data_IF_794897304447
#
_entry.id   IF_794897304447
#
_cell.length_a   1.000
_cell.length_b   1.000
_cell.length_c   1.000
_cell.angle_alpha   90.00
_cell.angle_beta   90.00
_cell.angle_gamma   90.00
#
_symmetry.space_group_name_H-M   'P 1'
#
loop_
_entity.id
_entity.type
_entity.pdbx_description
1 polymer ?
#
# COMPACT_ATOMS: atom_id res chain seq x y z
N UNK A 1 23.65 -7.69 -22.44
CA UNK A 1 22.38 -7.93 -21.66
C UNK A 1 22.85 -6.44 -21.10
N UNK A 2 21.92 -5.76 -20.76
CA UNK A 2 21.93 -4.55 -19.68
C UNK A 2 22.01 -5.01 -18.39
N UNK A 3 23.22 -4.34 -17.24
CA UNK A 3 23.60 -4.79 -15.77
C UNK A 3 22.96 -3.49 -15.43
N UNK A 4 22.08 -3.86 -14.12
CA UNK A 4 21.99 -3.00 -12.61
C UNK A 4 22.39 -3.51 -12.19
N UNK A 5 23.08 -2.47 -11.32
CA UNK A 5 23.53 -2.86 -9.76
C UNK A 5 22.11 -3.27 -8.63
N UNK A 6 20.87 -2.39 -8.70
CA UNK A 6 19.76 -2.78 -7.71
C UNK A 6 19.09 -3.45 -9.37
N UNK A 7 18.04 -4.20 -8.92
CA UNK A 7 16.52 -4.44 -9.34
C UNK A 7 15.62 -4.89 -8.37
N UNK A 8 14.89 -3.80 -8.57
CA UNK A 8 13.72 -3.85 -7.57
C UNK A 8 12.24 -4.48 -8.42
N UNK A 9 11.77 -5.38 -7.60
CA UNK A 9 10.57 -5.75 -8.40
C UNK A 9 9.53 -5.66 -7.21
N UNK A 10 8.75 -4.82 -8.36
CA UNK A 10 7.45 -4.19 -7.72
C UNK A 10 7.62 -2.68 -7.36
N UNK A 11 6.63 -1.87 -7.99
CA UNK A 11 6.80 -0.39 -7.66
C UNK A 11 5.69 -0.02 -6.55
N UNK A 12 5.08 -1.13 -5.65
CA UNK A 12 4.41 -0.76 -4.56
C UNK A 12 5.00 0.60 -3.70
N UNK A 13 4.64 0.47 -2.36
CA UNK A 13 4.82 1.60 -1.19
C UNK A 13 6.53 1.04 -1.26
N UNK A 14 6.84 -0.10 -1.18
CA UNK A 14 8.26 -0.32 -0.79
C UNK A 14 9.13 -0.39 -1.44
N UNK A 15 8.76 -0.83 -2.86
CA UNK A 15 9.76 -0.52 -4.41
C UNK A 15 9.95 1.22 -4.89
N UNK A 16 9.18 2.13 -4.41
CA UNK A 16 8.82 3.64 -4.84
C UNK A 16 10.02 4.28 -3.90
N UNK A 17 9.63 3.62 -2.66
CA UNK A 17 10.71 4.36 -1.90
C UNK A 17 12.25 3.80 -2.11
N UNK A 18 12.34 2.54 -2.49
CA UNK A 18 13.59 2.07 -2.70
C UNK A 18 13.97 2.70 -3.96
N UNK A 19 13.27 2.59 -4.85
CA UNK A 19 13.75 3.36 -6.07
C UNK A 19 14.53 4.50 -5.99
N UNK A 20 13.48 5.11 -5.18
CA UNK A 20 13.84 6.70 -5.00
C UNK A 20 15.43 7.11 -4.08
N UNK A 21 15.38 5.88 -3.39
CA UNK A 21 16.44 6.25 -2.16
C UNK A 21 18.00 5.51 -2.87
N UNK A 22 18.08 4.27 -3.47
CA UNK A 22 18.87 3.90 -4.38
C UNK A 22 19.56 4.74 -5.03
N UNK A 23 18.02 5.93 -6.33
CA UNK A 23 18.61 6.25 -7.48
C UNK A 23 19.56 7.53 -7.01
N UNK A 24 18.87 8.10 -5.58
CA UNK A 24 19.15 9.39 -5.07
C UNK A 24 21.31 9.41 -5.15
N UNK A 25 22.05 8.00 -5.11
CA UNK A 25 23.52 7.78 -5.28
C UNK A 25 23.69 8.11 -7.14
N UNK A 26 24.05 8.95 -7.82
CA UNK A 26 23.94 8.81 -9.36
C UNK A 26 24.96 7.53 -10.09
N UNK A 27 25.86 6.63 -9.03
CA UNK A 27 26.69 6.08 -9.00
C UNK A 27 25.73 4.44 -9.05
N UNK A 28 24.92 4.12 -8.52
CA UNK A 28 24.31 3.37 -8.38
C UNK A 28 23.03 3.46 -9.98
N UNK A 29 23.40 2.32 -10.59
CA UNK A 29 22.58 1.73 -12.04
C UNK A 29 20.74 1.27 -10.61
N UNK A 30 19.75 1.97 -11.52
CA UNK A 30 18.84 1.17 -10.54
C UNK A 30 17.90 1.21 -11.45
N UNK A 31 16.96 -0.14 -10.94
CA UNK A 31 15.92 -0.83 -12.24
C UNK A 31 15.00 -1.05 -10.93
N UNK A 32 13.82 -0.54 -11.44
CA UNK A 32 12.42 -0.86 -10.91
C UNK A 32 11.27 -1.57 -12.11
N UNK A 33 10.75 -2.65 -11.66
CA UNK A 33 9.84 -3.03 -12.64
C UNK A 33 8.62 -2.90 -11.81
N UNK A 34 7.40 -2.93 -12.54
CA UNK A 34 6.12 -2.76 -12.15
C UNK A 34 5.15 -4.11 -13.28
N UNK A 35 4.56 -5.07 -12.85
CA UNK A 35 3.38 -6.01 -13.18
C UNK A 35 2.04 -5.23 -14.22
N UNK A 36 1.81 -4.55 -13.51
CA UNK A 36 1.02 -3.27 -14.19
C UNK A 36 1.32 -1.98 -14.55
N UNK A 37 0.66 -0.70 -15.08
CA UNK A 37 0.47 -0.38 -16.08
C UNK A 37 0.99 1.61 -14.95
N UNK A 38 1.34 2.44 -16.00
CA UNK A 38 0.88 3.60 -14.86
C UNK A 38 0.15 3.97 -14.27
N UNK A 39 0.08 4.49 -13.11
CA UNK A 39 -0.84 5.16 -12.69
C UNK A 39 -1.72 6.33 -12.88
N UNK A 40 -2.15 6.35 -14.07
CA UNK A 40 -2.72 7.16 -15.16
C UNK A 40 -4.23 7.46 -15.01
N UNK A 41 -5.26 6.21 -14.40
CA UNK A 41 -6.39 6.11 -14.45
C UNK A 41 -6.62 6.78 -13.02
N UNK A 42 -8.15 7.84 -14.14
CA UNK A 42 -8.86 9.22 -13.29
C UNK A 42 -8.65 8.59 -11.96
N UNK A 43 -9.36 7.44 -11.65
CA UNK A 43 -10.05 7.29 -10.75
C UNK A 43 -9.08 6.87 -9.26
N UNK A 44 -7.97 6.87 -9.69
CA UNK A 44 -6.43 6.34 -9.07
C UNK A 44 -6.67 7.80 -8.01
N UNK A 45 -6.93 9.00 -8.28
CA UNK A 45 -6.62 10.25 -8.21
C UNK A 45 -7.64 11.04 -7.39
N UNK A 46 -8.83 10.73 -7.69
CA UNK A 46 -9.90 10.77 -6.81
C UNK A 46 -9.86 10.12 -5.77
N UNK A 47 -9.86 10.99 -4.39
CA UNK A 47 -9.96 9.90 -3.50
C UNK A 47 -11.65 8.84 -3.07
N UNK A 48 -12.70 9.01 -3.45
CA UNK A 48 -13.77 8.46 -3.73
C UNK A 48 -13.49 7.64 -4.84
N UNK A 49 -12.63 7.72 -6.16
CA UNK A 49 -12.50 6.59 -6.46
C UNK A 49 -11.74 5.36 -6.70
N UNK A 50 -11.61 5.08 -5.02
CA UNK A 50 -11.04 3.49 -4.23
C UNK A 50 -11.92 2.48 -4.64
N UNK A 51 -13.76 3.22 -5.00
CA UNK A 51 -14.94 2.05 -4.88
C UNK A 51 -14.34 1.81 -6.61
N UNK A 52 -13.73 2.38 -7.56
CA UNK A 52 -14.02 2.48 -8.84
C UNK A 52 -12.32 1.57 -9.55
N UNK A 53 -11.58 1.68 -8.54
CA UNK A 53 -10.03 1.10 -9.14
C UNK A 53 -10.19 -0.43 -8.29
N UNK A 54 -10.38 -0.66 -6.51
CA UNK A 54 -10.84 -2.04 -6.51
C UNK A 54 -11.74 -3.14 -7.29
N UNK A 55 -11.09 -3.97 -7.65
CA UNK A 55 -11.79 -4.86 -8.34
C UNK A 55 -11.88 -4.70 -10.39
N UNK A 56 -11.42 -3.66 -10.39
CA UNK A 56 -11.02 -3.28 -11.33
C UNK A 56 -9.64 -3.96 -12.18
N UNK A 57 -9.71 -4.67 -13.32
CA UNK A 57 -8.18 -5.76 -13.80
C UNK A 57 -7.42 -4.74 -14.65
N UNK A 58 -7.60 -3.29 -14.77
CA UNK A 58 -6.71 -2.29 -15.15
C UNK A 58 -5.87 -1.69 -14.02
N UNK A 59 -6.35 -1.87 -12.45
CA UNK A 59 -5.12 -1.54 -11.66
C UNK A 59 -5.23 -2.17 -10.35
N UNK A 60 -5.83 -3.70 -10.52
CA UNK A 60 -5.99 -4.43 -9.36
C UNK A 60 -5.83 -5.58 -9.84
N UNK A 61 -5.25 -7.03 -9.22
CA UNK A 61 -5.16 -7.85 -9.37
C UNK A 61 -5.89 -8.90 -9.10
N UNK A 62 -7.05 -8.45 -8.75
CA UNK A 62 -8.49 -9.23 -8.81
C UNK A 62 -8.24 -10.27 -7.85
N UNK A 63 -7.57 -10.41 -6.83
CA UNK A 63 -7.49 -11.62 -5.96
C UNK A 63 -8.43 -12.09 -5.26
N UNK A 64 -8.66 -13.15 -5.11
CA UNK A 64 -9.76 -14.14 -4.30
C UNK A 64 -9.09 -15.07 -3.50
N UNK A 65 -9.48 -15.04 -1.92
CA UNK A 65 -9.01 -16.23 -1.17
C UNK A 65 -10.08 -17.20 -1.96
N UNK A 66 -9.38 -18.51 -1.60
CA UNK A 66 -9.99 -19.50 -1.22
C UNK A 66 -11.05 -19.89 -0.49
N UNK A 67 -12.34 -20.87 -0.68
CA UNK A 67 -13.46 -21.07 0.63
C UNK A 67 -12.85 -21.82 1.46
N UNK A 68 -13.36 -20.45 2.36
CA UNK A 68 -12.78 -21.20 4.05
C UNK A 68 -13.99 -21.96 4.95
N UNK A 69 -14.21 -22.82 5.21
CA UNK A 69 -15.29 -23.15 6.48
C UNK A 69 -15.71 -22.24 7.49
N UNK A 70 -14.58 -22.29 8.17
CA UNK A 70 -14.72 -21.07 9.10
C UNK A 70 -15.33 -19.63 8.75
N UNK A 71 -15.42 -19.17 7.49
CA UNK A 71 -16.14 -18.62 7.09
C UNK A 71 -17.15 -18.51 6.35
N UNK A 72 -18.11 -19.74 6.45
CA UNK A 72 -19.33 -20.24 5.78
C UNK A 72 -18.86 -20.22 4.18
N UNK A 73 -18.18 -20.68 4.05
CA UNK A 73 -17.09 -21.51 2.98
C UNK A 73 -17.04 -20.38 1.81
N UNK A 74 -17.24 -18.87 2.32
CA UNK A 74 -17.01 -17.68 1.99
C UNK A 74 -15.55 -18.06 0.82
N UNK A 75 -15.32 -17.19 0.06
CA UNK A 75 -14.37 -16.88 -1.17
C UNK A 75 -14.04 -15.04 -0.94
N UNK A 76 -13.30 -15.03 0.13
CA UNK A 76 -13.04 -13.01 0.05
C UNK A 76 -12.49 -12.41 -0.93
N UNK A 77 -13.19 -11.28 -1.94
CA UNK A 77 -11.89 -10.60 -2.57
C UNK A 77 -10.67 -9.90 -1.76
N UNK A 78 -10.02 -9.82 -2.35
CA UNK A 78 -8.65 -9.56 -1.71
C UNK A 78 -8.04 -8.46 -2.52
N UNK A 79 -8.39 -7.39 -2.83
CA UNK A 79 -7.89 -6.57 -4.00
C UNK A 79 -6.12 -5.72 -3.77
N UNK A 80 -5.49 -5.73 -4.73
CA UNK A 80 -3.98 -5.58 -4.56
C UNK A 80 -3.63 -4.42 -5.53
N UNK A 81 -3.22 -3.53 -5.56
CA UNK A 81 -2.62 -2.50 -6.63
C UNK A 81 -1.97 -3.36 -7.71
N UNK A 82 -2.03 -3.31 -9.03
CA UNK A 82 -1.29 -3.49 -9.90
C UNK A 82 -1.39 -2.29 -10.64
N UNK A 83 -0.52 -1.69 -10.63
CA UNK A 83 -0.16 -0.07 -10.55
C UNK A 83 1.08 0.74 -10.21
N UNK A 84 1.82 1.44 -10.69
CA UNK A 84 3.05 2.41 -10.09
C UNK A 84 2.07 2.99 -8.78
N UNK A 85 2.89 2.66 -7.63
CA UNK A 85 2.27 2.96 -6.47
C UNK A 85 1.78 1.93 -5.63
N UNK A 86 1.05 0.71 -6.61
CA UNK A 86 0.72 -0.44 -5.98
C UNK A 86 -0.24 -0.08 -5.34
N UNK A 87 -0.74 -1.22 -4.29
CA UNK A 87 -2.03 -1.16 -3.39
C UNK A 87 -2.34 0.83 -2.44
N UNK A 88 -1.27 1.63 -2.51
CA UNK A 88 -1.35 2.99 -1.92
C UNK A 88 -2.03 3.50 -3.00
N UNK A 89 -2.22 3.59 -4.60
CA UNK A 89 -2.87 3.30 -5.36
C UNK A 89 -4.22 3.42 -5.58
N UNK A 90 -4.57 2.18 -4.68
CA UNK A 90 -6.01 2.01 -5.11
C UNK A 90 -7.03 1.78 -3.38
N UNK A 91 -5.77 2.04 -2.57
CA UNK A 91 -6.65 1.90 -0.56
C UNK A 91 -7.70 2.97 -0.74
N UNK A 92 -7.88 2.27 0.64
CA UNK A 92 -8.97 3.69 0.89
C UNK A 92 -8.22 4.59 2.09
N UNK A 93 -6.84 5.06 1.34
CA UNK A 93 -6.56 6.42 1.41
C UNK A 93 -5.98 6.43 2.92
N UNK A 94 -6.49 5.85 3.88
CA UNK A 94 -6.36 5.60 5.66
C UNK A 94 -4.56 5.78 6.46
N UNK A 95 -4.36 7.04 6.66
CA UNK A 95 -2.90 6.46 7.25
C UNK A 95 -2.86 6.65 8.56
N UNK A 96 -2.61 5.33 8.98
CA UNK A 96 -2.77 4.74 10.32
C UNK A 96 -1.22 3.65 10.61
N UNK A 97 -0.79 3.79 12.18
CA UNK A 97 -0.04 3.01 12.17
C UNK A 97 -0.16 2.43 13.11
N UNK A 98 0.56 0.77 13.26
CA UNK A 98 0.52 -0.36 14.38
C UNK A 98 0.38 0.26 15.88
N UNK A 99 -0.09 -0.11 16.59
CA UNK A 99 0.34 0.38 18.11
C UNK A 99 1.73 -0.10 18.57
N UNK A 100 2.35 0.55 19.72
CA UNK A 100 3.79 -0.08 19.83
C UNK A 100 4.03 -1.19 20.16
N UNK A 101 2.99 -2.09 20.68
CA UNK A 101 3.63 -3.25 21.50
C UNK A 101 3.13 -4.44 19.96
N UNK A 102 3.04 -4.08 18.23
CA UNK A 102 2.91 -4.88 17.58
C UNK A 102 4.41 -5.17 17.14
N UNK A 103 5.13 -3.76 17.37
CA UNK A 103 6.47 -3.84 17.29
C UNK A 103 7.50 -4.47 17.97
N UNK A 104 6.80 -4.02 19.28
CA UNK A 104 7.56 -4.83 20.32
C UNK A 104 7.56 -6.53 20.67
N UNK A 105 6.43 -6.83 19.96
CA UNK A 105 6.37 -8.05 19.46
C UNK A 105 7.01 -8.38 18.75
N UNK A 106 7.33 -8.02 17.56
CA UNK A 106 8.42 -8.36 16.76
C UNK A 106 9.79 -8.34 17.33
N UNK A 107 9.91 -7.22 17.65
CA UNK A 107 11.46 -7.36 18.41
C UNK A 107 11.61 -8.54 19.64
N UNK A 108 10.87 -8.47 19.88
CA UNK A 108 10.48 -10.10 21.35
C UNK A 108 10.91 -10.98 20.29
N UNK A 109 10.33 -11.43 19.26
CA UNK A 109 10.24 -12.61 18.48
C UNK A 109 11.93 -12.88 17.84
N UNK A 110 12.81 -11.68 18.20
CA UNK A 110 13.97 -12.15 17.59
C UNK A 110 14.35 -10.65 16.26
N UNK A 111 13.74 -10.45 16.24
CA UNK A 111 13.71 -8.98 15.11
C UNK A 111 14.31 -7.69 15.68
N UNK A 112 15.44 -7.92 15.86
CA UNK A 112 16.43 -6.70 16.65
C UNK A 112 16.04 -5.25 15.38
N UNK A 113 15.74 -4.38 16.13
CA UNK A 113 15.32 -2.87 15.72
C UNK A 113 14.37 -3.07 14.53
N UNK A 114 13.34 -3.33 15.05
CA UNK A 114 11.76 -3.11 14.70
C UNK A 114 10.89 -3.09 15.81
N UNK A 115 11.65 -2.81 17.03
CA UNK A 115 10.69 -2.12 18.38
C UNK A 115 10.05 -0.74 17.64
N UNK A 116 9.13 -0.59 18.50
CA UNK A 116 8.25 1.02 18.53
C UNK A 116 9.41 2.33 18.29
N UNK A 117 10.60 2.04 19.39
CA UNK A 117 11.50 3.21 19.28
C UNK A 117 12.52 2.67 18.28
N UNK A 118 12.49 1.51 17.18
CA UNK A 118 13.58 1.71 16.26
C UNK A 118 12.40 2.12 14.75
N UNK A 119 11.74 1.82 15.21
CA UNK A 119 10.84 2.28 13.52
C UNK A 119 10.19 3.49 13.55
N UNK A 120 9.39 4.20 14.66
CA UNK A 120 8.82 5.13 15.01
C UNK A 120 9.81 6.31 14.05
N UNK A 121 11.31 6.98 14.30
CA UNK A 121 12.11 7.80 13.33
C UNK A 121 11.60 7.61 11.76
N UNK A 122 11.47 6.02 11.28
CA UNK A 122 10.86 6.25 9.64
C UNK A 122 9.90 6.72 9.39
N UNK A 123 8.81 6.26 10.57
CA UNK A 123 7.07 6.64 10.60
C UNK A 123 7.18 8.02 9.93
N UNK A 124 7.86 8.64 11.48
CA UNK A 124 7.95 10.41 11.32
C UNK A 124 8.53 11.05 9.99
N UNK A 125 10.06 10.40 9.35
CA UNK A 125 10.81 10.81 8.26
C UNK A 125 10.01 10.30 7.01
N UNK A 126 9.01 9.91 6.75
CA UNK A 126 7.82 9.34 5.55
C UNK A 126 7.06 10.18 5.60
N UNK A 127 6.35 11.06 6.41
CA UNK A 127 4.95 11.82 6.36
C UNK A 127 5.28 13.34 6.20
N UNK A 128 4.75 14.01 6.09
CA UNK A 128 4.78 15.82 5.75
C UNK A 128 3.05 15.68 6.20
N UNK A 129 2.89 16.28 7.47
CA UNK A 129 1.57 15.58 8.23
C UNK A 129 0.90 17.36 8.40
N UNK A 130 -0.52 17.35 8.67
CA UNK A 130 -0.92 18.79 8.40
C UNK A 130 -0.75 19.19 10.12
N UNK A 131 -0.55 18.34 11.01
CA UNK A 131 -0.40 18.43 12.43
C UNK A 131 1.07 18.89 12.50
N UNK A 132 1.97 19.32 11.77
CA UNK A 132 3.14 19.81 11.89
C UNK A 132 4.14 19.04 12.40
N UNK A 133 5.29 19.58 13.03
CA UNK A 133 6.56 18.88 13.76
C UNK A 133 5.97 18.68 15.35
N UNK A 134 6.12 17.18 15.55
CA UNK A 134 6.26 17.02 17.01
C UNK A 134 6.95 15.56 17.25
N UNK A 135 6.76 15.44 18.57
CA UNK A 135 7.19 13.66 19.11
C UNK A 135 6.87 12.86 18.26
N UNK A 136 5.68 12.90 17.84
CA UNK A 136 5.18 11.92 16.49
C UNK A 136 5.08 11.85 15.19
N UNK A 137 5.45 13.23 14.68
CA UNK A 137 4.56 13.52 13.13
C UNK A 137 6.22 14.42 13.06
N UNK A 138 5.83 14.94 11.51
CA UNK A 138 6.86 15.63 10.75
C UNK A 138 6.34 16.27 9.57
N UNK A 139 6.40 17.61 9.26
CA UNK A 139 6.15 18.24 8.08
C UNK A 139 7.14 18.09 7.04
N UNK A 140 7.86 17.40 6.87
CA UNK A 140 9.00 17.17 6.16
C UNK A 140 9.33 16.20 4.76
N UNK A 141 8.67 15.41 5.51
CA UNK A 141 8.51 14.07 4.31
C UNK A 141 7.82 13.58 3.32
N UNK A 142 8.24 12.59 2.55
CA UNK A 142 7.83 13.20 1.25
C UNK A 142 6.08 12.49 1.09
N UNK A 143 5.57 11.87 2.01
CA UNK A 143 4.29 11.59 2.36
C UNK A 143 2.76 12.33 2.58
N UNK A 144 2.59 13.41 1.51
CA UNK A 144 0.97 14.26 2.49
C UNK A 144 0.16 13.40 3.37
N UNK A 145 -0.21 13.92 4.33
CA UNK A 145 -1.05 13.21 5.17
C UNK A 145 -2.01 14.48 5.38
N UNK A 146 -3.01 14.48 5.53
CA UNK A 146 -3.96 15.63 5.65
C UNK A 146 -5.50 14.74 6.87
N UNK A 147 -5.48 15.88 7.61
CA UNK A 147 -6.75 15.82 8.28
C UNK A 147 -7.90 15.87 7.39
N UNK A 148 -9.26 15.00 8.24
CA UNK A 148 -10.50 15.20 7.17
C UNK A 148 -11.15 16.62 7.29
N UNK A 149 -11.81 17.01 6.14
CA UNK A 149 -12.76 18.02 5.97
C UNK A 149 -14.20 18.03 6.15
N UNK A 150 -14.55 16.89 5.86
CA UNK A 150 -16.22 16.40 5.88
C UNK A 150 -16.57 16.59 7.47
N UNK A 151 -17.12 17.33 7.70
CA UNK A 151 -18.09 17.51 8.37
C UNK A 151 -19.92 17.50 8.22
N UNK A 152 -20.45 16.05 9.25
CA UNK A 152 -21.08 15.62 9.76
C UNK A 152 -21.71 15.56 11.09
N UNK A 153 -22.67 16.07 11.26
CA UNK A 153 -23.08 15.85 12.82
C UNK A 153 -23.16 14.38 13.12
N UNK A 154 -23.75 13.61 12.16
CA UNK A 154 -24.05 11.89 12.64
C UNK A 154 -22.69 11.70 12.91
N UNK A 155 -21.42 12.01 12.68
CA UNK A 155 -20.17 11.45 12.75
C UNK A 155 -19.95 11.98 13.98
N UNK A 156 -19.75 13.17 14.64
CA UNK A 156 -19.90 13.68 15.92
C UNK A 156 -20.28 12.89 16.98
N UNK A 157 -22.06 13.05 16.58
CA UNK A 157 -22.81 12.08 17.58
C UNK A 157 -22.44 10.54 17.63
N UNK A 158 -21.84 10.14 16.59
CA UNK A 158 -21.46 8.73 16.77
C UNK A 158 -20.26 9.02 17.83
N UNK A 159 -18.86 9.81 17.80
CA UNK A 159 -17.76 9.76 18.73
C UNK A 159 -18.36 10.07 20.25
N UNK A 160 -19.88 11.09 20.18
CA UNK A 160 -20.32 11.18 21.96
C UNK A 160 -20.70 9.99 22.43
N UNK A 161 -21.83 8.90 21.56
CA UNK A 161 -22.32 8.66 21.91
C UNK A 161 -21.41 7.27 22.10
N UNK A 162 -20.50 6.84 21.14
CA UNK A 162 -18.77 6.56 22.19
C UNK A 162 -18.06 6.51 23.55
N UNK A 163 -17.76 8.06 23.66
CA UNK A 163 -17.61 8.38 25.16
C UNK A 163 -18.91 8.10 26.03
N UNK A 164 -20.20 8.09 25.68
CA UNK A 164 -20.88 7.78 26.70
C UNK A 164 -20.97 6.07 27.34
N UNK A 165 -20.35 5.27 26.26
CA UNK A 165 -20.27 4.19 26.42
C UNK A 165 -18.53 3.57 27.29
N UNK A 166 -17.52 4.49 27.39
CA UNK A 166 -16.81 4.15 28.11
C UNK A 166 -15.69 4.24 26.86
N UNK A 167 -15.68 4.38 26.04
CA UNK A 167 -14.83 4.31 24.60
C UNK A 167 -14.29 5.64 24.13
N UNK A 168 -12.74 5.90 24.61
CA UNK A 168 -12.26 6.95 25.15
C UNK A 168 -12.17 8.16 23.51
N UNK A 169 -12.24 9.38 23.40
CA UNK A 169 -12.14 9.80 22.08
C UNK A 169 -10.64 9.78 22.05
N UNK A 170 -10.26 9.85 20.59
CA UNK A 170 -8.82 9.87 20.58
C UNK A 170 -8.55 10.97 19.03
N UNK A 171 -7.76 12.06 19.66
CA UNK A 171 -7.45 12.80 18.10
C UNK A 171 -6.53 12.56 17.18
N UNK A 172 -5.62 11.62 17.98
CA UNK A 172 -4.42 11.12 16.91
C UNK A 172 -4.24 9.36 17.03
N UNK A 173 -4.57 8.35 16.40
CA UNK A 173 -4.04 6.95 16.60
C UNK A 173 -2.58 6.53 16.21
N UNK A 174 -2.12 7.90 15.63
CA UNK A 174 -0.25 7.82 15.33
C UNK A 174 0.25 7.62 16.47
N UNK A 175 -0.01 8.06 17.87
CA UNK A 175 1.23 7.97 18.75
C UNK A 175 1.30 6.55 19.11
N UNK A 176 1.28 5.70 18.90
CA UNK A 176 1.61 4.08 19.03
C UNK A 176 0.45 3.51 20.35
N UNK A 177 -0.58 4.31 20.70
CA UNK A 177 -1.74 3.57 20.87
C UNK A 177 -3.01 3.89 20.34
N UNK A 178 -3.61 3.21 19.53
CA UNK A 178 -4.78 3.37 18.95
C UNK A 178 -6.28 2.89 19.90
N UNK A 179 -6.46 2.55 20.74
CA UNK A 179 -7.44 2.13 20.90
C UNK A 179 -8.40 3.02 21.69
N UNK A 180 -9.52 3.43 20.90
CA UNK A 180 -10.56 4.63 21.02
C UNK A 180 -11.05 4.69 19.87
N UNK A 181 -11.84 6.14 19.95
CA UNK A 181 -12.90 6.65 19.03
C UNK A 181 -12.31 8.20 18.36
N UNK A 182 -12.42 7.78 17.15
CA UNK A 182 -11.88 9.12 16.19
C UNK A 182 -12.36 9.51 14.59
N UNK A 183 -11.33 10.36 14.31
CA UNK A 183 -11.04 10.19 12.80
C UNK A 183 -9.84 9.94 12.61
N UNK A 184 -9.50 9.07 11.24
CA UNK A 184 -8.45 9.05 10.33
C UNK A 184 -7.68 10.15 9.92
N UNK A 185 -6.72 10.38 9.94
CA UNK A 185 -5.70 11.16 8.76
C UNK A 185 -5.76 10.36 7.31
N UNK A 186 -5.37 10.94 6.28
CA UNK A 186 -5.78 10.53 4.84
C UNK A 186 -4.63 10.87 4.24
N UNK A 187 -3.50 10.11 2.97
CA UNK A 187 -2.82 10.29 2.52
C UNK A 187 -3.26 10.95 1.37
N UNK A 188 -3.62 12.59 1.24
CA UNK A 188 -4.27 13.45 0.48
C UNK A 188 -3.56 14.93 0.50
N UNK A 189 -3.78 15.50 -0.93
CA UNK A 189 -2.93 16.63 -1.07
C UNK A 189 -3.85 17.86 -2.11
N UNK A 190 -3.93 18.90 -1.54
CA UNK A 190 -4.58 19.57 -2.91
C UNK A 190 -3.64 19.94 -4.65
N UNK A 191 -4.33 20.05 -5.29
CA UNK A 191 -3.39 20.12 -6.46
C UNK A 191 -3.72 21.73 -6.71
N UNK A 192 -3.18 22.20 -7.56
CA UNK A 192 -3.34 23.73 -8.12
C UNK A 192 -4.26 24.59 -8.11
N UNK A 193 -5.24 23.90 -8.61
CA UNK A 193 -6.73 23.66 -8.73
C UNK A 193 -7.43 23.96 -7.52
N UNK A 194 -6.79 23.72 -6.29
CA UNK A 194 -7.23 23.33 -5.23
C UNK A 194 -8.14 21.78 -4.82
N UNK A 195 -8.09 21.09 -6.02
CA UNK A 195 -8.37 19.66 -5.75
C UNK A 195 -7.77 18.62 -4.90
N UNK A 196 -8.83 18.43 -3.88
CA UNK A 196 -7.98 17.48 -2.90
C UNK A 196 -8.34 16.00 -3.90
N UNK A 197 -7.00 15.65 -3.60
CA UNK A 197 -6.36 14.62 -4.50
C UNK A 197 -5.16 13.58 -3.76
N UNK A 198 -6.16 11.87 -4.19
CA UNK A 198 -4.50 11.22 -3.42
C UNK A 198 -3.43 11.17 -3.63
N UNK A 199 -2.77 10.66 -2.64
CA UNK A 199 -1.18 10.81 -2.65
C UNK A 199 -0.81 9.83 -2.38
N UNK A 200 -0.27 8.95 -3.43
CA UNK A 200 0.45 7.34 -3.07
C UNK A 200 1.99 7.46 -2.98
N UNK A 201 2.05 6.23 -2.72
CA UNK A 201 4.13 6.58 -2.38
C UNK A 201 4.89 6.54 -4.48
N UNK A 202 3.73 6.66 -5.48
CA UNK A 202 4.02 6.88 -6.31
C UNK A 202 4.49 8.07 -6.89
N UNK A 203 3.32 9.25 -6.30
CA UNK A 203 3.80 10.40 -6.05
C UNK A 203 4.35 10.92 -5.60
N UNK A 204 4.41 10.35 -4.02
CA UNK A 204 5.59 11.02 -2.19
C UNK A 204 7.30 10.62 -3.34
N UNK A 205 7.26 9.40 -3.67
CA UNK A 205 8.99 9.18 -3.84
C UNK A 205 8.96 9.05 -5.60
N UNK A 206 8.27 8.43 -6.19
CA UNK A 206 8.98 8.03 -7.54
C UNK A 206 9.00 9.28 -8.53
N UNK A 207 7.56 9.52 -8.54
CA UNK A 207 7.48 11.28 -9.16
C UNK A 207 9.08 12.15 -9.27
N UNK A 208 9.55 11.97 -7.46
CA UNK A 208 10.50 13.10 -7.74
C UNK A 208 11.89 12.53 -8.40
N UNK A 209 11.77 11.43 -8.41
CA UNK A 209 13.16 10.36 -8.76
C UNK A 209 13.23 10.23 -10.12
N UNK A 210 11.88 9.65 -10.98
CA UNK A 210 11.67 9.38 -12.33
C UNK A 210 12.33 9.76 -13.50
N UNK A 211 12.52 11.17 -13.64
CA UNK A 211 13.96 11.87 -14.31
C UNK A 211 15.10 11.77 -14.29
N UNK A 212 15.65 10.63 -12.86
CA UNK A 212 17.11 10.91 -12.85
C UNK A 212 17.63 9.71 -13.78
N UNK A 213 18.88 9.91 -14.73
CA UNK A 213 19.10 9.14 -16.11
C UNK A 213 19.45 7.66 -15.18
N UNK A 214 20.11 7.87 -13.76
CA UNK A 214 20.11 6.26 -13.39
C UNK A 214 19.45 5.26 -12.55
N UNK A 215 18.02 5.91 -13.17
CA UNK A 215 16.85 5.02 -12.70
C UNK A 215 15.78 4.99 -13.85
N UNK A 216 15.70 3.28 -14.24
CA UNK A 216 14.71 2.51 -15.16
C UNK A 216 13.91 2.67 -14.51
N UNK A 217 12.46 2.81 -15.02
CA UNK A 217 11.20 2.42 -14.83
C UNK A 217 10.79 1.73 -16.04
N UNK A 218 10.03 0.13 -15.84
CA UNK A 218 9.89 -0.73 -16.65
C UNK A 218 8.53 -1.14 -16.52
N UNK A 219 6.96 -0.57 -16.94
CA UNK A 219 5.96 -1.00 -16.26
C UNK A 219 5.34 -1.82 -17.59
N UNK A 220 4.04 -2.96 -16.98
CA UNK A 220 3.41 -4.06 -17.60
C UNK A 220 4.80 -5.07 -17.85
N UNK A 221 5.73 -5.21 -17.01
CA UNK A 221 6.84 -6.36 -16.96
C UNK A 221 6.72 -7.22 -15.55
N UNK A 222 6.50 -8.45 -16.07
CA UNK A 222 5.65 -9.31 -14.89
C UNK A 222 7.20 -9.97 -15.02
N UNK A 223 7.24 -10.07 -13.77
CA UNK A 223 8.60 -10.49 -13.30
C UNK A 223 8.02 -12.37 -13.18
N UNK A 224 8.45 -13.30 -14.17
CA UNK A 224 8.46 -14.35 -13.71
C UNK A 224 9.34 -15.36 -12.56
N UNK A 225 10.49 -15.04 -12.41
CA UNK A 225 10.95 -15.69 -11.29
C UNK A 225 12.75 -14.81 -10.97
N UNK A 226 13.35 -15.14 -10.01
CA UNK A 226 14.89 -14.36 -9.72
C UNK A 226 15.55 -15.70 -10.40
N UNK A 227 16.63 -15.31 -10.91
CA UNK A 227 17.77 -16.20 -11.02
C UNK A 227 19.10 -16.49 -10.47
N UNK A 228 19.59 -17.63 -10.41
CA UNK A 228 20.44 -18.34 -9.11
C UNK A 228 21.43 -18.22 -9.66
N UNK A 229 23.06 -17.83 -9.17
CA UNK A 229 24.40 -18.52 -9.34
C UNK A 229 24.44 -19.33 -7.94
N UNK A 230 24.40 -20.53 -8.13
CA UNK A 230 24.11 -21.20 -6.78
C UNK A 230 23.46 -20.66 -5.60
N UNK A 231 23.68 -19.95 -4.58
CA UNK A 231 22.83 -19.11 -3.56
C UNK A 231 22.91 -17.86 -3.40
N UNK A 232 23.33 -17.13 -4.69
CA UNK A 232 23.39 -15.67 -4.89
C UNK A 232 22.56 -15.24 -5.89
N UNK A 233 21.57 -14.34 -5.94
CA UNK A 233 20.37 -13.72 -6.71
C UNK A 233 21.80 -12.89 -7.99
N UNK A 234 21.13 -13.52 -8.82
CA UNK A 234 21.97 -12.74 -10.09
C UNK A 234 21.63 -11.98 -10.97
N UNK A 235 19.90 -12.21 -10.99
CA UNK A 235 19.21 -11.43 -11.65
C UNK A 235 17.65 -12.01 -12.09
N UNK A 236 16.85 -11.60 -12.88
CA UNK A 236 15.65 -12.14 -12.99
C UNK A 236 15.36 -12.01 -14.09
N UNK A 237 14.30 -13.12 -14.63
CA UNK A 237 13.41 -13.25 -15.83
C UNK A 237 11.69 -12.59 -15.75
N UNK A 238 11.61 -11.81 -16.63
CA UNK A 238 10.19 -11.10 -16.88
C UNK A 238 9.84 -11.02 -18.10
N UNK A 239 8.52 -11.23 -18.15
CA UNK A 239 7.72 -10.45 -19.13
C UNK A 239 7.57 -8.91 -20.04
N UNK A 240 7.84 -8.86 -21.09
CA UNK A 240 6.87 -7.55 -21.64
C UNK A 240 6.48 -7.93 -22.65
N UNK A 241 4.71 -7.78 -22.43
CA UNK A 241 3.99 -8.75 -23.34
C UNK A 241 4.08 -10.15 -23.33
N UNK A 242 4.12 -10.57 -24.43
CA UNK A 242 4.28 -12.01 -24.53
C UNK A 242 5.79 -12.44 -24.38
N UNK A 243 7.19 -11.70 -24.78
CA UNK A 243 8.38 -11.58 -25.01
C UNK A 243 9.15 -12.14 -23.28
N UNK A 244 9.82 -13.16 -23.28
CA UNK A 244 10.47 -13.21 -22.38
C UNK A 244 11.81 -12.50 -22.07
N UNK A 245 12.44 -12.18 -21.48
CA UNK A 245 13.61 -10.83 -21.22
C UNK A 245 14.27 -11.39 -20.14
N UNK A 246 15.58 -11.39 -19.59
CA UNK A 246 16.50 -11.83 -18.94
C UNK A 246 17.41 -10.55 -18.34
N UNK A 247 17.57 -10.13 -17.44
CA UNK A 247 18.43 -8.64 -16.73
C UNK A 247 19.11 -9.52 -15.39
N UNK A 248 20.35 -8.72 -15.71
CA UNK A 248 21.51 -9.45 -14.49
C UNK A 248 21.79 -8.13 -13.44
N UNK A 249 21.57 -8.50 -12.21
CA UNK A 249 22.21 -7.51 -11.11
C UNK A 249 23.68 -7.55 -10.49
N UNK A 250 24.28 -6.54 -10.91
CA UNK A 250 25.36 -6.60 -9.94
C UNK A 250 25.84 -6.81 -8.44
N UNK A 251 24.72 -5.99 -7.75
CA UNK A 251 24.71 -6.00 -6.54
C UNK A 251 23.60 -6.67 -5.72
N UNK A 252 22.55 -6.21 -5.97
CA UNK A 252 21.00 -7.27 -5.44
C UNK A 252 19.73 -7.08 -6.29
N UNK A 253 19.37 -7.72 -5.90
CA UNK A 253 17.63 -8.49 -6.64
C UNK A 253 16.92 -7.95 -5.18
N UNK A 254 16.23 -6.80 -5.73
CA UNK A 254 15.25 -6.48 -4.13
C UNK A 254 13.58 -7.08 -4.26
N UNK A 255 12.84 -7.58 -3.50
CA UNK A 255 12.01 -8.28 -3.59
C UNK A 255 10.88 -7.32 -2.71
N UNK A 256 10.02 -6.64 -3.82
CA UNK A 256 9.06 -5.58 -3.19
C UNK A 256 7.24 -5.72 -3.72
N UNK A 257 6.76 -7.18 -4.19
CA UNK A 257 6.11 -7.37 -4.77
C UNK A 257 4.61 -7.45 -4.29
N UNK A 258 4.81 -7.02 -2.63
CA UNK A 258 3.83 -7.30 -1.56
C UNK A 258 3.53 -8.67 -0.95
N UNK A 259 2.67 -9.08 0.11
CA UNK A 259 2.60 -9.78 0.97
C UNK A 259 2.31 -11.19 0.15
N UNK A 260 1.65 -10.84 -1.21
CA UNK A 260 1.06 -12.39 -2.12
C UNK A 260 2.09 -12.47 -2.86
N UNK A 261 2.89 -11.48 -3.81
CA UNK A 261 3.95 -11.39 -5.31
C UNK A 261 4.32 -11.90 -4.66
N UNK A 262 5.64 -11.39 -3.26
CA UNK A 262 7.24 -11.71 -3.14
C UNK A 262 6.94 -13.07 -2.54
N UNK A 263 6.47 -13.44 -2.00
CA UNK A 263 6.36 -15.42 -1.63
C UNK A 263 5.64 -16.05 -2.78
N UNK A 264 5.22 -15.68 -3.59
CA UNK A 264 4.97 -16.61 -4.96
C UNK A 264 6.01 -16.73 -5.99
N UNK A 265 6.82 -15.10 -5.97
CA UNK A 265 8.00 -15.41 -6.59
C UNK A 265 9.11 -15.84 -6.28
N UNK A 266 9.18 -15.90 -4.49
CA UNK A 266 10.46 -16.62 -4.47
C UNK A 266 9.91 -18.32 -4.56
N UNK A 267 8.83 -18.88 -4.14
CA UNK A 267 8.32 -19.97 -4.56
C UNK A 267 8.50 -20.68 -5.74
N UNK A 268 8.45 -19.58 -7.22
CA UNK A 268 8.44 -20.09 -8.41
C UNK A 268 10.32 -20.38 -8.74
N UNK A 269 10.88 -19.48 -7.77
CA UNK A 269 12.55 -19.08 -7.91
C UNK A 269 13.02 -20.25 -7.23
N UNK A 270 12.55 -21.24 -6.79
CA UNK A 270 12.85 -22.20 -6.13
C UNK A 270 13.74 -22.49 -4.33
N UNK A 271 12.91 -21.19 -4.00
CA UNK A 271 12.54 -20.72 -2.42
C UNK A 271 11.30 -21.11 -2.06
N UNK A 272 11.40 -22.18 -1.21
CA UNK A 272 9.96 -22.49 -0.25
C UNK A 272 10.08 -23.65 0.57
N UNK A 273 8.84 -24.53 0.69
CA UNK A 273 8.54 -25.66 1.36
C UNK A 273 8.75 -26.74 0.07
N UNK A 274 10.48 -27.07 0.26
CA UNK A 274 10.82 -28.15 -0.66
C UNK A 274 9.73 -29.28 -0.73
N UNK A 275 9.11 -29.94 -0.26
CA UNK A 275 7.93 -31.23 -0.45
C UNK A 275 7.17 -30.41 -1.42
N UNK A 276 6.62 -29.38 -1.17
CA UNK A 276 5.64 -28.51 -1.96
C UNK A 276 6.16 -28.74 -3.48
N UNK A 277 7.34 -27.56 -3.68
CA UNK A 277 8.13 -27.49 -4.79
C UNK A 277 8.42 -28.21 -5.72
N UNK A 278 8.95 -29.54 -4.85
CA UNK A 278 9.15 -30.45 -5.76
C UNK A 278 7.65 -31.23 -6.46
N UNK A 279 6.20 -32.02 -5.10
CA UNK A 279 5.52 -31.92 -5.88
C UNK A 279 5.15 -31.58 -7.62
N UNK A 280 5.53 -29.79 -7.50
CA UNK A 280 4.97 -29.64 -8.84
C UNK A 280 6.00 -28.79 -9.50
N UNK A 281 7.46 -30.10 -9.82
CA UNK A 281 7.95 -29.76 -10.39
C UNK A 281 9.29 -28.53 -10.65
N UNK A 282 9.08 -27.81 -9.31
CA UNK A 282 10.38 -26.96 -9.36
C UNK A 282 10.98 -27.01 -8.62
N UNK A 283 12.45 -26.56 -8.90
CA UNK A 283 13.57 -27.24 -8.69
C UNK A 283 14.21 -26.52 -7.48
N UNK A 284 14.83 -27.11 -6.18
CA UNK A 284 15.05 -26.07 -5.08
C UNK A 284 16.12 -25.58 -5.17
N UNK A 285 16.26 -24.20 -4.71
CA UNK A 285 17.17 -23.76 -4.28
C UNK A 285 17.21 -23.55 -3.00
N UNK A 286 16.16 -23.00 -2.10
CA UNK A 286 16.60 -23.21 -0.94
C UNK A 286 14.85 -23.39 -0.17
N UNK A 287 15.15 -24.50 0.98
CA UNK A 287 14.23 -24.92 1.86
C UNK A 287 13.93 -23.83 2.61
N UNK A 288 12.90 -23.32 2.69
CA UNK A 288 12.34 -21.98 3.82
C UNK A 288 10.95 -22.68 3.83
N UNK A 289 10.08 -23.83 4.81
CA UNK A 289 9.29 -23.86 4.84
C UNK A 289 7.98 -22.89 5.42
N UNK A 290 8.53 -21.22 5.67
CA UNK A 290 8.15 -20.62 6.24
C UNK A 290 7.32 -19.30 4.66
N UNK A 291 7.68 -19.83 3.87
CA UNK A 291 7.75 -19.13 2.76
C UNK A 291 6.18 -18.74 1.93
N UNK A 292 5.30 -18.13 2.20
CA UNK A 292 3.99 -18.04 1.64
C UNK A 292 3.12 -18.60 2.98
N UNK A 293 3.33 -18.88 3.84
CA UNK A 293 2.62 -18.91 4.85
C UNK A 293 2.26 -18.25 6.01
N UNK A 294 1.65 -18.19 7.06
CA UNK A 294 1.16 -16.83 8.35
C UNK A 294 0.63 -15.81 7.59
N UNK A 295 -0.20 -15.37 6.54
CA UNK A 295 -0.46 -14.17 5.92
C UNK A 295 -1.62 -13.68 7.12
N UNK A 296 -1.54 -12.50 7.43
CA UNK A 296 -1.95 -11.97 8.42
C UNK A 296 -2.71 -10.59 7.66
N UNK A 297 -4.42 -10.36 8.10
CA UNK A 297 -4.48 -9.37 7.95
C UNK A 297 -5.64 -8.65 8.78
N UNK A 298 -5.74 -7.46 8.30
CA UNK A 298 -6.51 -6.94 9.86
C UNK A 298 -7.64 -7.34 9.97
N UNK A 299 -8.69 -8.28 10.67
CA UNK A 299 -9.92 -7.72 10.93
C UNK A 299 -10.40 -6.53 11.40
N UNK A 300 -11.47 -6.53 9.89
CA UNK A 300 -12.42 -5.52 10.26
C UNK A 300 -13.72 -5.65 10.18
N UNK A 301 -14.50 -5.01 11.17
CA UNK A 301 -15.90 -4.79 11.54
C UNK A 301 -16.72 -3.69 11.06
N UNK A 302 -17.94 -3.91 9.97
CA UNK A 302 -18.21 -2.48 10.13
C UNK A 302 -19.69 -2.75 10.89
N UNK A 303 -20.03 -1.99 11.35
CA UNK A 303 -21.28 -1.62 12.36
C UNK A 303 -22.47 -1.04 11.25
N UNK A 304 -23.71 -1.61 11.49
CA UNK A 304 -24.77 -0.89 10.43
C UNK A 304 -25.73 -0.46 11.70
N UNK A 305 -25.70 0.88 11.85
CA UNK A 305 -27.17 1.59 12.51
C UNK A 305 -28.15 2.00 11.68
N UNK A 306 -29.37 1.72 12.14
CA UNK A 306 -30.58 2.46 11.97
C UNK A 306 -30.51 4.07 13.01
N UNK A 307 -30.22 5.17 12.15
CA UNK A 307 -30.58 6.29 12.85
C UNK A 307 -31.64 6.93 12.56
N UNK A 308 -32.04 7.63 13.67
CA UNK A 308 -33.17 8.51 13.86
C UNK A 308 -33.04 10.24 14.11
N UNK A 309 -33.65 10.96 13.19
CA UNK A 309 -33.77 12.24 13.53
C UNK A 309 -32.21 12.74 12.91
N UNK A 310 -31.95 11.92 12.44
CA UNK A 310 -29.91 12.28 11.12
C UNK A 310 -30.17 12.33 9.88
N UNK A 311 -29.64 13.07 9.32
CA UNK A 311 -29.47 13.29 7.76
C UNK A 311 -28.61 12.26 7.47
N UNK A 312 -28.42 11.02 6.45
CA UNK A 312 -27.71 10.16 6.19
C UNK A 312 -26.79 10.58 5.22
N UNK A 313 -25.45 10.01 4.49
CA UNK A 313 -25.51 10.50 2.90
C UNK A 313 -26.07 9.27 2.05
N UNK A 314 -26.66 8.82 2.35
CA UNK A 314 -27.69 7.51 1.29
C UNK A 314 -28.50 7.66 0.76
N UNK A 315 -29.28 8.80 1.16
CA UNK A 315 -30.20 9.58 -0.02
C UNK A 315 -29.55 10.52 -0.83
N UNK A 316 -28.40 11.07 -0.79
CA UNK A 316 -27.21 11.67 -1.68
C UNK A 316 -26.85 10.71 -2.76
N UNK A 317 -26.72 9.73 -2.32
CA UNK A 317 -25.49 8.75 -2.89
C UNK A 317 -26.40 8.34 -3.72
N UNK A 318 -27.70 7.54 -3.69
CA UNK A 318 -28.47 6.72 -4.34
C UNK A 318 -29.41 7.54 -5.39
N UNK A 319 -28.82 8.95 -5.68
CA UNK A 319 -29.83 9.52 -6.50
C UNK A 319 -28.78 9.96 -7.72
N UNK A 320 -29.43 10.41 -8.58
CA UNK A 320 -28.10 11.11 -9.79
C UNK A 320 -28.53 12.26 -9.72
N UNK A 321 -29.25 12.71 -9.21
CA UNK A 321 -29.00 14.23 -8.81
C UNK A 321 -28.36 14.82 -7.71
N UNK A 322 -28.38 13.91 -6.30
CA UNK A 322 -27.58 13.69 -5.70
C UNK A 322 -26.02 13.48 -5.73
N UNK A 323 -25.72 12.69 -6.61
CA UNK A 323 -24.74 12.02 -7.18
C UNK A 323 -23.95 13.91 -7.62
N UNK A 324 -24.83 14.59 -8.72
CA UNK A 324 -24.22 15.60 -9.05
C UNK A 324 -24.07 16.56 -8.44
N UNK A 325 -24.89 16.53 -7.43
CA UNK A 325 -24.59 17.33 -6.25
C UNK A 325 -23.32 17.31 -5.13
N UNK A 326 -22.75 16.14 -5.30
CA UNK A 326 -22.00 16.30 -4.51
C UNK A 326 -20.60 15.81 -5.32
N UNK A 327 -20.82 16.10 -6.30
CA UNK A 327 -19.89 16.27 -7.50
C UNK A 327 -19.39 17.73 -7.30
N UNK A 328 -20.26 18.47 -7.52
CA UNK A 328 -20.23 20.17 -7.37
C UNK A 328 -19.17 20.41 -5.97
N UNK A 329 -20.16 19.76 -5.35
CA UNK A 329 -19.61 19.93 -3.71
C UNK A 329 -17.98 19.16 -3.34
N UNK A 330 -18.16 18.00 -3.93
CA UNK A 330 -16.16 17.78 -3.98
C UNK A 330 -15.19 19.44 -4.80
N UNK A 331 -16.13 19.40 -6.11
CA UNK A 331 -15.03 20.37 -6.64
C UNK A 331 -14.79 21.79 -6.22
N UNK A 332 -16.38 22.64 -5.63
CA UNK A 332 -16.39 23.70 -5.03
C UNK A 332 -15.61 24.32 -3.83
N UNK A 333 -15.88 23.36 -3.08
CA UNK A 333 -16.19 22.77 -1.65
C UNK A 333 -15.40 21.94 -0.64
N UNK A 334 -14.54 21.17 -1.58
CA UNK A 334 -13.53 19.95 -1.42
C UNK A 334 -14.43 19.20 -0.26
N UNK A 335 -15.30 19.05 -0.03
CA UNK A 335 -16.27 18.10 1.13
C UNK A 335 -17.65 17.63 0.60
N UNK A 336 -17.56 16.98 -0.56
CA UNK A 336 -18.33 15.90 -1.21
C UNK A 336 -17.99 14.55 -0.43
#
# INVERSE_FOLDING_TARGET
MENFDYIIIGAGSAGCVLANRLSKNPKNKVLLLEAGGKDNYPWIHIPVGYYKTMHNPKVDWCFRTEKDETMNNRSIRYPRGKTLGGSSSINGLLWIRGQSNDYDNWRQQGNKGWGWDDVLPYFIKSENNELGKGKFHSDEGPIMVANKKIKLKMLDEFINAAEEKGIPKVNDFNTGDNFGVGFFQFTTTFNKLGLKLRYSAAKGYLNPAKKRSNLKIITNAHVQRINFEGKKASGIEYFLGENLSKISANKEVILCAGSIGSPHILQVSGIGDGDKLSKIGIDLIKNLKGVGKNLQDHLMFRPVYKVKNLKSLNKKINSLFGKFLIGLEYIFNQSG
#
